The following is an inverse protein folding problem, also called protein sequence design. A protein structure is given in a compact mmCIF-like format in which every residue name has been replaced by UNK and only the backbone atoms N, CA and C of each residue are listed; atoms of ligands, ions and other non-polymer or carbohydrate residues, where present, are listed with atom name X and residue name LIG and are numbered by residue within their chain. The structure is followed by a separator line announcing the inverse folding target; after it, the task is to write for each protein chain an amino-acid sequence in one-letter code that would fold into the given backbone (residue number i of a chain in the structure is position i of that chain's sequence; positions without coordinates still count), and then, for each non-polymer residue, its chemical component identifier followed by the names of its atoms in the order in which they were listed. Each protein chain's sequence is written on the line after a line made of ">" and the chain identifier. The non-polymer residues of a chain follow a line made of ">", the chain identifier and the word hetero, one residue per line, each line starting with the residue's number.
data_IF_567375991114
#
_entry.id   IF_567375991114
#
_cell.length_a   1.000
_cell.length_b   1.000
_cell.length_c   1.000
_cell.angle_alpha   90.00
_cell.angle_beta   90.00
_cell.angle_gamma   90.00
#
_symmetry.space_group_name_H-M   'P 1'
#
loop_
_entity.id
_entity.type
_entity.pdbx_description
1 polymer ?
#
# COMPACT_ATOMS: atom_id res chain seq x y z
N UNK A 1 -12.20 23.83 47.78
CA UNK A 1 -11.59 23.46 47.39
C UNK A 1 -10.55 21.76 46.74
N UNK A 2 -11.45 20.49 47.01
CA UNK A 2 -11.56 19.60 46.84
C UNK A 2 -11.76 19.31 45.13
N UNK A 3 -13.18 19.76 44.68
CA UNK A 3 -13.60 19.84 43.50
C UNK A 3 -12.94 20.49 42.55
N UNK A 4 -12.41 21.50 43.02
CA UNK A 4 -11.43 22.25 41.91
C UNK A 4 -10.15 21.90 41.29
N UNK A 5 -9.89 20.76 42.32
CA UNK A 5 -8.41 19.95 42.26
C UNK A 5 -8.73 18.87 41.12
N UNK A 6 -9.71 18.09 41.54
CA UNK A 6 -10.39 16.98 40.69
C UNK A 6 -10.71 17.66 38.79
N UNK A 7 -11.39 18.40 39.02
CA UNK A 7 -11.47 19.09 37.76
C UNK A 7 -10.35 20.11 36.46
N UNK A 8 -9.17 19.75 37.67
CA UNK A 8 -8.46 20.60 37.00
C UNK A 8 -6.99 19.45 36.59
N UNK A 9 -6.78 18.14 37.27
CA UNK A 9 -6.41 17.04 37.20
C UNK A 9 -7.24 16.02 35.99
N UNK A 10 -8.45 16.12 35.92
CA UNK A 10 -8.94 15.57 34.92
C UNK A 10 -8.61 16.49 33.29
N UNK A 11 -8.66 17.77 33.57
CA UNK A 11 -8.96 18.22 32.27
C UNK A 11 -7.47 18.22 31.84
N UNK A 12 -6.06 18.28 32.71
CA UNK A 12 -5.04 17.93 32.28
C UNK A 12 -4.41 16.50 31.83
N UNK A 13 -5.58 15.33 32.27
CA UNK A 13 -5.51 14.13 31.66
C UNK A 13 -5.94 13.89 30.54
N UNK A 14 -6.94 14.79 30.14
CA UNK A 14 -7.62 14.93 28.53
C UNK A 14 -6.73 15.67 27.58
N UNK A 15 -6.11 16.41 28.14
CA UNK A 15 -5.58 17.16 27.18
C UNK A 15 -3.68 16.64 26.57
N UNK A 16 -3.54 15.39 27.74
CA UNK A 16 -2.12 14.70 27.53
C UNK A 16 -2.75 13.87 26.19
N UNK A 17 -3.64 12.87 26.54
CA UNK A 17 -4.55 11.58 25.71
C UNK A 17 -4.64 12.29 24.19
N UNK A 18 -4.97 13.50 23.84
CA UNK A 18 -4.85 13.74 22.38
C UNK A 18 -3.43 14.09 21.86
N UNK A 19 -2.08 13.95 22.53
CA UNK A 19 -0.79 14.06 22.46
C UNK A 19 -0.37 12.91 21.41
N UNK A 20 -0.66 12.70 20.27
CA UNK A 20 -1.38 11.27 19.81
C UNK A 20 0.63 11.22 18.83
N UNK A 21 1.89 10.81 19.39
CA UNK A 21 3.19 10.39 19.13
C UNK A 21 2.98 9.57 18.03
N UNK A 22 2.83 9.47 16.75
CA UNK A 22 3.10 8.11 16.09
C UNK A 22 5.02 7.45 16.31
N UNK A 23 5.00 7.28 17.40
CA UNK A 23 6.15 6.40 17.56
C UNK A 23 6.44 5.35 16.35
N UNK A 24 6.80 5.67 15.41
CA UNK A 24 7.45 4.71 14.70
C UNK A 24 9.31 4.57 15.39
N UNK A 25 9.59 2.89 15.74
CA UNK A 25 10.83 2.92 16.12
C UNK A 25 11.85 2.90 15.45
N UNK A 26 11.87 3.40 14.62
CA UNK A 26 12.62 4.02 13.47
C UNK A 26 12.60 5.70 12.52
N UNK A 27 12.44 6.46 13.92
CA UNK A 27 12.56 7.76 12.97
C UNK A 27 13.73 8.16 12.51
N UNK A 28 13.91 8.20 11.09
CA UNK A 28 15.04 8.64 10.47
C UNK A 28 14.88 10.08 11.01
N UNK A 29 15.42 10.58 11.64
CA UNK A 29 15.40 12.65 11.76
C UNK A 29 15.82 12.80 10.05
N UNK A 30 14.66 13.40 9.45
CA UNK A 30 15.01 14.09 8.59
C UNK A 30 14.04 15.42 8.65
N UNK A 31 13.99 16.38 8.73
CA UNK A 31 13.23 17.63 9.30
C UNK A 31 12.44 18.56 7.78
N UNK A 32 12.43 17.52 7.01
CA UNK A 32 11.90 17.84 5.71
C UNK A 32 12.68 18.84 4.76
N UNK A 33 13.43 19.14 5.33
CA UNK A 33 14.72 20.06 4.66
C UNK A 33 16.06 19.22 3.85
N UNK A 34 16.30 20.16 2.71
CA UNK A 34 17.24 18.70 2.45
C UNK A 34 18.92 19.25 3.40
N UNK A 35 19.38 17.83 3.45
CA UNK A 35 20.37 18.06 4.15
C UNK A 35 21.54 18.69 3.57
N UNK A 36 22.45 19.89 3.64
CA UNK A 36 23.57 20.47 2.85
C UNK A 36 24.99 20.00 3.29
N UNK A 37 24.94 18.94 4.10
CA UNK A 37 25.91 18.31 4.12
C UNK A 37 25.86 16.77 3.16
N UNK A 38 24.71 16.32 3.34
CA UNK A 38 24.74 14.47 2.94
C UNK A 38 25.11 14.57 1.53
N UNK A 39 26.39 13.53 1.37
CA UNK A 39 26.78 13.27 0.26
C UNK A 39 25.88 12.07 -0.18
N UNK A 40 25.33 12.43 -1.61
CA UNK A 40 24.80 11.19 -2.06
C UNK A 40 25.66 10.25 -2.91
N UNK A 41 26.30 9.01 -2.69
CA UNK A 41 26.84 8.66 -3.64
C UNK A 41 26.35 8.09 -4.79
N UNK A 42 26.76 8.35 -6.09
CA UNK A 42 26.25 8.34 -7.63
C UNK A 42 27.04 6.61 -7.88
N UNK A 43 26.31 6.18 -8.67
CA UNK A 43 26.82 4.90 -9.21
C UNK A 43 27.55 5.48 -10.25
N UNK A 44 28.66 4.37 -10.69
CA UNK A 44 29.75 4.98 -11.32
C UNK A 44 29.31 4.85 -12.96
N UNK A 45 30.28 5.81 -13.71
CA UNK A 45 29.71 6.29 -15.41
C UNK A 45 29.34 4.81 -15.83
N UNK A 46 28.74 4.57 -17.09
CA UNK A 46 29.16 3.28 -18.01
C UNK A 46 30.11 4.01 -19.27
N UNK A 47 30.57 3.80 -19.61
CA UNK A 47 31.01 4.32 -20.97
C UNK A 47 30.48 3.03 -21.76
N UNK A 48 30.31 3.20 -22.72
CA UNK A 48 29.65 2.79 -23.83
C UNK A 48 30.83 1.94 -24.96
N UNK A 49 30.53 0.29 -25.17
CA UNK A 49 32.13 0.56 -26.48
C UNK A 49 32.20 0.91 -27.39
N UNK A 50 31.01 1.93 -27.89
CA UNK A 50 31.21 2.50 -29.48
C UNK A 50 30.93 4.04 -28.96
N UNK A 51 32.74 4.44 -28.83
CA UNK A 51 32.45 6.36 -28.67
C UNK A 51 32.62 6.64 -30.11
N UNK A 52 32.09 6.41 -31.14
CA UNK A 52 32.08 7.23 -32.28
C UNK A 52 30.96 8.17 -32.16
N UNK A 53 30.52 9.63 -32.89
CA UNK A 53 29.67 10.87 -32.03
C UNK A 53 28.21 10.15 -32.97
N UNK A 54 28.29 9.23 -33.58
CA UNK A 54 27.25 8.74 -34.96
C UNK A 54 26.71 7.55 -34.01
N UNK A 55 27.46 7.00 -33.36
CA UNK A 55 26.65 5.49 -32.16
C UNK A 55 26.26 6.28 -30.97
N UNK A 56 26.29 6.77 -30.82
CA UNK A 56 26.32 7.78 -29.74
C UNK A 56 24.25 7.92 -29.77
N UNK A 57 23.27 7.36 -28.09
CA UNK A 57 22.26 7.28 -28.54
C UNK A 57 22.11 8.66 -28.47
N UNK A 58 20.94 9.12 -28.77
CA UNK A 58 20.67 10.54 -28.75
C UNK A 58 20.23 10.88 -27.54
N UNK A 59 20.07 12.30 -26.65
CA UNK A 59 19.86 12.32 -25.06
C UNK A 59 18.77 12.32 -24.92
N UNK A 60 17.82 11.54 -23.70
CA UNK A 60 16.57 11.80 -23.48
C UNK A 60 16.42 12.33 -22.74
N UNK A 61 16.29 13.77 -23.16
CA UNK A 61 15.64 15.18 -22.20
C UNK A 61 14.76 14.89 -21.14
N UNK A 62 14.55 14.64 -19.74
CA UNK A 62 13.33 14.31 -18.31
C UNK A 62 13.72 12.65 -18.26
N UNK A 63 14.47 12.45 -18.74
CA UNK A 63 14.36 10.77 -18.36
C UNK A 63 15.73 10.60 -16.90
N UNK A 64 15.13 10.00 -16.28
CA UNK A 64 16.05 9.58 -14.48
C UNK A 64 17.38 9.09 -14.85
N UNK A 65 17.86 10.02 -14.53
CA UNK A 65 19.68 9.95 -14.68
C UNK A 65 20.00 8.28 -14.05
N UNK A 66 21.18 7.72 -14.74
CA UNK A 66 21.19 6.50 -15.01
C UNK A 66 22.30 6.38 -13.70
N UNK A 67 22.75 7.03 -13.34
CA UNK A 67 23.70 7.41 -12.34
C UNK A 67 23.33 7.59 -10.82
N UNK A 68 21.70 7.81 -10.66
CA UNK A 68 21.20 7.97 -9.58
C UNK A 68 20.87 6.49 -8.91
N UNK A 69 20.93 6.49 -7.31
CA UNK A 69 20.72 5.27 -6.54
C UNK A 69 19.42 4.76 -6.98
N UNK A 70 18.75 4.31 -7.25
CA UNK A 70 17.59 3.39 -6.98
C UNK A 70 17.70 2.55 -6.22
N UNK A 71 17.20 2.78 -4.81
CA UNK A 71 17.84 1.64 -3.51
C UNK A 71 16.67 0.68 -3.90
N UNK A 72 15.62 0.66 -4.26
CA UNK A 72 14.29 -0.35 -4.56
C UNK A 72 14.69 -1.14 -5.03
N UNK A 73 14.72 -0.30 -6.76
CA UNK A 73 15.02 -0.83 -7.69
C UNK A 73 16.29 -2.21 -7.79
N UNK A 74 17.45 -1.46 -6.88
CA UNK A 74 18.82 -2.75 -6.73
C UNK A 74 18.06 -3.50 -5.30
N UNK A 75 17.54 -3.58 -4.43
CA UNK A 75 17.19 -4.11 -3.86
C UNK A 75 15.98 -5.54 -4.49
N UNK A 76 15.18 -5.43 -5.19
CA UNK A 76 14.62 -6.17 -6.18
C UNK A 76 15.39 -6.78 -7.01
N UNK A 77 16.26 -6.57 -8.21
CA UNK A 77 17.46 -7.32 -8.44
C UNK A 77 18.17 -8.08 -7.81
N UNK A 78 18.70 -8.00 -6.66
CA UNK A 78 19.34 -8.80 -5.85
C UNK A 78 18.58 -9.58 -5.17
N UNK A 79 16.81 -9.68 -4.95
CA UNK A 79 16.44 -10.88 -4.68
C UNK A 79 15.79 -11.48 -5.86
N UNK A 80 16.03 -11.22 -6.89
CA UNK A 80 15.65 -12.48 -7.93
C UNK A 80 15.00 -11.59 -8.93
N UNK A 81 13.79 -10.58 -8.30
CA UNK A 81 12.65 -9.95 -9.34
C UNK A 81 13.79 -8.68 -10.44
N UNK A 82 12.18 -8.38 -11.10
CA UNK A 82 12.88 -7.49 -12.10
C UNK A 82 12.26 -6.09 -12.04
N UNK A 83 13.55 -5.34 -11.66
CA UNK A 83 13.15 -3.64 -11.67
C UNK A 83 12.08 -3.09 -12.84
N UNK A 84 12.02 -3.32 -14.10
CA UNK A 84 11.13 -2.68 -14.74
C UNK A 84 9.39 -3.21 -13.83
N UNK A 85 9.36 -4.06 -13.28
CA UNK A 85 8.20 -3.73 -12.66
C UNK A 85 7.41 -3.16 -11.56
N UNK A 86 8.44 -2.61 -11.26
CA UNK A 86 8.26 -0.96 -10.67
C UNK A 86 7.68 -0.06 -11.19
N UNK A 87 7.85 -0.19 -12.50
CA UNK A 87 7.33 1.18 -13.53
C UNK A 87 6.13 0.78 -14.19
N UNK A 88 6.12 -0.79 -14.06
CA UNK A 88 4.97 -1.27 -14.99
C UNK A 88 3.59 -0.35 -14.57
N UNK A 89 3.73 0.14 -15.97
CA UNK A 89 2.11 1.02 -15.99
C UNK A 89 0.99 0.09 -17.22
N UNK A 90 0.54 -0.94 -16.46
CA UNK A 90 -0.45 -1.41 -16.46
C UNK A 90 -0.29 -3.01 -16.56
N UNK A 91 -1.14 -3.85 -17.14
CA UNK A 91 -1.16 -5.17 -17.47
C UNK A 91 -0.07 -5.66 -18.25
N UNK A 92 0.90 -6.47 -17.86
CA UNK A 92 1.77 -7.46 -18.27
C UNK A 92 1.42 -8.02 -19.69
N UNK A 93 1.68 -7.78 -20.45
CA UNK A 93 1.80 -9.08 -21.94
C UNK A 93 1.49 -10.34 -21.68
N UNK A 94 2.20 -10.70 -20.65
CA UNK A 94 1.79 -12.43 -20.51
C UNK A 94 0.64 -12.17 -20.16
N UNK A 95 0.08 -11.61 -19.20
CA UNK A 95 -1.14 -11.47 -18.63
C UNK A 95 -2.77 -11.15 -19.26
N UNK A 96 -2.25 -10.83 -20.60
CA UNK A 96 -3.64 -10.56 -22.01
C UNK A 96 -4.02 -11.68 -22.03
N UNK A 97 -3.89 -12.72 -21.92
CA UNK A 97 -4.73 -13.53 -22.54
C UNK A 97 -5.83 -13.97 -20.94
N UNK A 98 -5.15 -14.31 -19.61
CA UNK A 98 -5.41 -14.15 -18.58
C UNK A 98 -6.76 -13.17 -18.50
N UNK A 99 -6.51 -12.18 -19.20
CA UNK A 99 -7.50 -10.73 -19.14
C UNK A 99 -8.80 -11.08 -19.80
N UNK A 100 -8.54 -11.35 -21.46
CA UNK A 100 -9.51 -11.92 -22.45
C UNK A 100 -10.52 -13.08 -21.98
N UNK A 101 -9.91 -13.58 -20.97
CA UNK A 101 -10.88 -15.00 -20.74
C UNK A 101 -11.41 -14.25 -19.44
N UNK A 102 -11.06 -13.84 -18.21
CA UNK A 102 -11.65 -13.27 -17.40
C UNK A 102 -12.71 -12.17 -17.63
N UNK A 103 -12.28 -11.35 -18.90
CA UNK A 103 -13.46 -10.44 -19.43
C UNK A 103 -14.54 -10.82 -20.49
N UNK A 104 -14.75 -12.42 -20.78
CA UNK A 104 -15.18 -12.98 -21.65
C UNK A 104 -16.65 -12.11 -21.43
N UNK A 105 -17.75 -11.75 -20.38
CA UNK A 105 -18.75 -11.47 -19.96
C UNK A 105 -18.95 -10.49 -20.24
N UNK A 106 -17.87 -9.30 -20.57
CA UNK A 106 -17.74 -8.10 -20.42
C UNK A 106 -17.68 -6.98 -19.29
N UNK A 107 -17.05 -6.37 -19.34
CA UNK A 107 -16.54 -5.17 -18.31
C UNK A 107 -17.10 -4.11 -18.10
N UNK A 108 -17.80 -3.83 -17.37
CA UNK A 108 -18.26 -1.93 -17.53
C UNK A 108 -17.51 -0.79 -17.24
N UNK A 109 -17.00 -0.37 -18.02
CA UNK A 109 -15.76 0.70 -18.20
C UNK A 109 -15.83 1.99 -16.80
N UNK A 110 -17.14 1.79 -16.39
CA UNK A 110 -16.54 3.06 -15.18
C UNK A 110 -17.14 2.04 -13.89
N UNK A 111 -17.21 1.16 -13.80
CA UNK A 111 -17.49 -0.19 -12.53
C UNK A 111 -16.68 0.24 -11.37
N UNK A 112 -15.63 0.82 -11.78
CA UNK A 112 -14.76 1.48 -10.41
C UNK A 112 -15.24 2.60 -9.57
N UNK A 113 -15.76 3.65 -10.35
CA UNK A 113 -16.16 4.83 -9.89
C UNK A 113 -18.09 4.31 -9.35
N UNK A 114 -18.73 3.37 -10.00
CA UNK A 114 -19.89 3.06 -9.44
C UNK A 114 -19.84 2.21 -8.27
N UNK A 115 -18.83 1.26 -7.93
CA UNK A 115 -19.02 0.69 -7.04
C UNK A 115 -17.82 1.44 -5.67
N UNK A 116 -17.89 2.47 -5.84
CA UNK A 116 -17.10 3.82 -5.03
C UNK A 116 -18.26 4.55 -4.56
N UNK A 117 -18.88 4.54 -5.13
CA UNK A 117 -20.03 5.34 -5.17
C UNK A 117 -21.08 5.02 -4.02
N UNK A 118 -21.74 3.29 -4.90
CA UNK A 118 -22.23 2.68 -3.60
C UNK A 118 -22.04 2.13 -2.39
N UNK A 119 -20.41 1.61 -2.58
CA UNK A 119 -19.73 1.72 -0.88
C UNK A 119 -19.89 2.92 0.05
N UNK A 120 -19.79 4.29 -0.69
CA UNK A 120 -20.18 5.54 0.15
C UNK A 120 -21.48 5.32 0.52
N UNK A 121 -22.34 5.23 0.06
CA UNK A 121 -23.97 5.44 0.52
C UNK A 121 -23.87 4.04 1.24
N UNK A 122 -23.36 2.57 0.94
CA UNK A 122 -24.05 1.34 2.38
C UNK A 122 -23.15 1.95 3.33
N UNK A 123 -21.77 2.76 3.34
CA UNK A 123 -21.40 2.94 4.89
C UNK A 123 -21.87 3.98 5.48
N UNK A 124 -22.41 4.93 4.69
CA UNK A 124 -23.27 6.03 5.47
C UNK A 124 -24.85 5.60 5.85
N UNK A 125 -25.28 4.73 5.26
CA UNK A 125 -26.13 4.06 6.21
C UNK A 125 -26.14 2.87 7.09
N UNK A 126 -24.98 1.93 7.05
CA UNK A 126 -24.53 1.49 7.96
C UNK A 126 -23.80 2.31 9.36
N UNK A 127 -23.48 3.62 9.24
CA UNK A 127 -23.14 4.33 10.39
C UNK A 127 -24.15 5.31 10.97
N UNK A 128 -25.48 5.42 10.14
CA UNK A 128 -26.75 5.92 10.83
C UNK A 128 -27.14 5.88 11.89
N UNK A 129 -27.04 4.51 12.57
CA UNK A 129 -27.27 4.16 13.79
C UNK A 129 -26.39 3.99 14.80
N UNK A 130 -24.92 4.33 14.66
CA UNK A 130 -23.85 3.95 15.20
C UNK A 130 -23.07 5.31 15.64
N UNK A 131 -24.47 5.53 16.73
CA UNK A 131 -23.59 6.90 18.21
C UNK A 131 -22.67 6.10 18.73
N UNK A 132 -21.34 6.17 18.71
CA UNK A 132 -20.44 5.81 19.97
C UNK A 132 -19.21 7.02 20.74
N UNK A 133 -18.89 6.28 22.07
CA UNK A 133 -18.41 7.23 22.83
C UNK A 133 -17.09 6.44 22.74
N UNK A 134 -16.85 5.61 21.94
CA UNK A 134 -15.27 4.66 22.05
C UNK A 134 -15.12 4.21 20.74
N UNK A 135 -13.80 4.55 20.50
CA UNK A 135 -13.38 4.25 18.98
C UNK A 135 -13.42 2.56 19.04
N UNK A 136 -13.58 2.09 17.80
CA UNK A 136 -14.40 0.81 17.34
C UNK A 136 -13.89 0.64 15.91
N UNK A 137 -14.04 -0.46 15.72
CA UNK A 137 -13.71 -1.15 14.38
C UNK A 137 -14.61 -0.93 13.25
N UNK A 138 -15.33 0.20 12.92
CA UNK A 138 -16.65 0.30 12.01
C UNK A 138 -16.72 0.10 10.84
N UNK A 139 -15.75 -0.39 10.53
CA UNK A 139 -15.12 -0.68 8.73
C UNK A 139 -15.78 -2.38 8.93
N UNK A 140 -15.14 -2.90 10.16
CA UNK A 140 -14.68 -4.29 9.86
C UNK A 140 -16.42 -4.70 10.47
N UNK A 141 -17.58 -3.87 11.32
CA UNK A 141 -18.51 -3.95 11.32
C UNK A 141 -19.29 -3.92 10.38
N UNK A 142 -19.26 -2.76 9.61
CA UNK A 142 -20.28 -2.55 8.64
C UNK A 142 -20.38 -4.18 7.79
N UNK A 143 -18.73 -4.62 7.02
CA UNK A 143 -18.90 -5.38 6.48
C UNK A 143 -18.78 -6.88 7.05
N UNK A 144 -19.09 -6.90 8.24
CA UNK A 144 -18.97 -8.18 8.93
C UNK A 144 -20.08 -9.43 8.25
N UNK A 145 -20.78 -9.47 7.42
CA UNK A 145 -21.69 -9.97 6.33
C UNK A 145 -20.87 -10.78 5.42
N UNK A 146 -19.76 -10.15 5.05
CA UNK A 146 -18.88 -10.18 3.70
C UNK A 146 -17.37 -10.65 4.22
N UNK A 147 -17.02 -10.79 5.26
CA UNK A 147 -16.21 -11.39 6.11
C UNK A 147 -16.15 -12.78 6.06
N UNK A 148 -15.51 -14.02 5.26
CA UNK A 148 -15.36 -15.32 5.54
C UNK A 148 -14.82 -15.75 6.22
N UNK A 149 -14.85 -16.78 6.97
CA UNK A 149 -14.23 -17.44 7.97
C UNK A 149 -13.07 -18.42 7.09
N UNK A 150 -11.61 -18.08 6.75
CA UNK A 150 -10.92 -18.76 6.26
C UNK A 150 -11.10 -20.50 6.47
N UNK A 151 -10.60 -20.82 7.68
CA UNK A 151 -10.58 -21.80 8.43
C UNK A 151 -11.73 -22.53 7.76
N UNK A 152 -12.78 -22.35 7.92
CA UNK A 152 -14.38 -22.82 7.97
C UNK A 152 -14.30 -23.00 6.25
N UNK A 153 -14.17 -22.20 5.28
CA UNK A 153 -14.27 -22.41 4.33
C UNK A 153 -12.89 -22.85 3.44
N UNK A 154 -11.61 -22.80 3.88
CA UNK A 154 -10.59 -24.16 3.51
C UNK A 154 -11.16 -25.35 4.05
N UNK A 155 -11.66 -25.56 5.06
CA UNK A 155 -12.58 -27.35 5.31
C UNK A 155 -13.68 -27.73 4.35
N UNK A 156 -14.43 -26.65 3.94
CA UNK A 156 -15.56 -26.66 2.96
C UNK A 156 -14.91 -27.24 1.99
N UNK A 157 -13.79 -26.79 1.29
CA UNK A 157 -13.40 -26.51 -0.10
C UNK A 157 -12.79 -28.20 -0.03
N UNK A 158 -11.78 -28.37 0.74
CA UNK A 158 -11.19 -30.05 1.17
C UNK A 158 -12.40 -30.96 1.26
N UNK A 159 -13.85 -30.85 2.25
CA UNK A 159 -14.73 -31.91 1.79
C UNK A 159 -15.37 -32.00 0.35
N UNK A 160 -15.46 -30.96 -0.36
CA UNK A 160 -16.04 -30.58 -1.65
C UNK A 160 -14.77 -31.59 -2.67
N UNK A 161 -13.12 -31.74 -2.24
CA UNK A 161 -12.64 -32.30 -3.51
C UNK A 161 -11.22 -31.08 -3.68
N UNK A 162 -11.69 -29.94 -3.39
CA UNK A 162 -10.96 -29.21 -4.08
C UNK A 162 -9.81 -28.81 -3.78
N UNK A 163 -8.45 -28.12 -4.25
CA UNK A 163 -7.09 -28.15 -4.15
C UNK A 163 -6.93 -27.17 -3.12
N UNK A 164 -6.83 -26.97 -2.08
CA UNK A 164 -6.54 -25.84 -1.24
C UNK A 164 -5.08 -25.61 -1.04
N UNK A 165 -4.62 -24.24 -0.81
CA UNK A 165 -3.17 -23.89 -0.76
C UNK A 165 -2.92 -24.47 0.75
N UNK A 166 -1.49 -25.10 0.89
CA UNK A 166 -0.59 -25.01 2.24
C UNK A 166 -1.38 -23.41 3.65
N UNK A 167 -1.63 -24.44 4.60
CA UNK A 167 -2.33 -23.20 5.08
C UNK A 167 -1.10 -23.33 6.62
N UNK A 168 -0.72 -22.13 7.21
CA UNK A 168 0.17 -22.20 8.29
C UNK A 168 -0.25 -22.66 9.67
N UNK A 169 -0.08 -23.39 10.61
CA UNK A 169 -0.62 -23.74 12.03
C UNK A 169 -1.27 -22.57 12.55
N UNK A 170 -2.66 -22.50 12.81
CA UNK A 170 -3.35 -21.03 14.02
C UNK A 170 -2.38 -21.95 15.00
N UNK A 171 -1.96 -20.43 15.36
CA UNK A 171 -1.35 -19.88 16.36
C UNK A 171 -2.78 -19.52 17.46
#
# INVERSE_FOLDING_TARGET
>A
MARACILLLVSALVLAACGGDNYRLNKFISDGTPEEFGIVPKEPLEIPDDIRAQSLPQPTPGQANRTDPQPLGNAVEVLGGNRAALNATGVPASDSALIAQAGRFGVAPNIRATLKAEDEAFLKRAKLFNVKLVRDDEYRKAYRRFILDAAAEILRFRRAGVRTPTVPPQQ
#
